data_IF_289368981830
#
_entry.id   IF_289368981830
#
_cell.length_a   1.000
_cell.length_b   1.000
_cell.length_c   1.000
_cell.angle_alpha   90.00
_cell.angle_beta   90.00
_cell.angle_gamma   90.00
#
_symmetry.space_group_name_H-M   'P 1'
#
loop_
_entity.id
_entity.type
_entity.pdbx_description
1 polymer ?
#
# COMPACT_ATOMS: atom_id res chain seq x y z
N UNK A 1 17.31 16.40 -5.08
CA UNK A 1 18.28 17.09 -4.65
C UNK A 1 19.46 17.33 -5.84
N UNK A 2 20.26 18.37 -5.78
CA UNK A 2 21.20 18.95 -6.61
C UNK A 2 22.61 17.85 -7.32
N UNK A 3 22.93 17.31 -6.12
CA UNK A 3 24.04 15.78 -6.29
C UNK A 3 23.38 14.86 -7.22
N UNK A 4 22.47 14.41 -7.09
CA UNK A 4 21.67 13.08 -7.73
C UNK A 4 21.54 13.98 -9.60
N UNK A 5 20.42 15.04 -9.95
CA UNK A 5 20.71 15.61 -10.64
C UNK A 5 22.06 15.72 -11.78
N UNK A 6 22.92 15.82 -11.40
CA UNK A 6 24.26 16.46 -11.71
C UNK A 6 24.39 14.89 -12.49
N UNK A 7 24.48 13.82 -11.63
CA UNK A 7 24.60 12.68 -11.55
C UNK A 7 24.04 11.68 -12.45
N UNK A 8 22.63 12.11 -12.83
CA UNK A 8 21.53 11.68 -13.97
C UNK A 8 21.57 12.64 -14.96
N UNK A 9 22.67 13.40 -15.08
CA UNK A 9 22.55 14.65 -16.36
C UNK A 9 21.16 15.35 -16.35
N UNK A 10 20.66 15.51 -15.58
CA UNK A 10 19.16 16.11 -15.25
C UNK A 10 18.69 17.44 -14.44
N UNK A 11 17.93 17.86 -14.73
CA UNK A 11 17.75 18.79 -13.87
C UNK A 11 17.22 18.66 -12.36
N UNK A 12 17.59 19.91 -11.00
CA UNK A 12 16.76 19.45 -9.85
C UNK A 12 15.24 19.79 -9.91
N UNK A 13 14.83 18.59 -8.95
CA UNK A 13 13.67 18.70 -9.06
C UNK A 13 12.54 19.28 -7.76
N UNK A 14 13.46 20.64 -6.37
CA UNK A 14 13.40 20.85 -5.72
C UNK A 14 13.57 19.78 -4.65
N UNK A 15 13.45 18.50 -4.34
CA UNK A 15 12.91 17.38 -3.78
C UNK A 15 14.12 17.34 -2.97
N UNK A 16 15.04 18.68 -2.36
CA UNK A 16 16.52 18.15 -1.26
C UNK A 16 15.53 17.96 0.14
N UNK A 17 15.86 16.36 0.22
CA UNK A 17 14.84 16.39 1.90
C UNK A 17 13.88 15.39 2.07
N UNK A 18 13.57 15.10 0.64
CA UNK A 18 12.29 14.04 0.89
C UNK A 18 10.94 14.83 -0.21
N UNK A 19 9.82 14.47 -0.36
CA UNK A 19 8.63 14.71 -0.90
C UNK A 19 8.58 15.60 0.39
N UNK A 20 7.04 16.74 -0.18
CA UNK A 20 6.39 17.38 0.96
C UNK A 20 4.99 17.49 0.71
N UNK A 21 3.92 17.28 1.64
CA UNK A 21 2.36 17.10 1.54
C UNK A 21 2.37 15.86 0.81
N UNK A 22 2.76 14.99 -0.18
CA UNK A 22 2.44 13.98 -1.50
C UNK A 22 0.60 13.66 -0.73
N UNK A 23 0.04 13.92 -2.12
CA UNK A 23 -1.40 13.65 -1.75
C UNK A 23 -1.72 12.26 -3.21
N UNK A 24 -2.41 11.46 -2.97
CA UNK A 24 -2.70 10.02 -3.48
C UNK A 24 -4.62 10.18 -3.87
N UNK A 25 -4.75 10.82 -5.02
CA UNK A 25 -6.13 10.90 -5.04
C UNK A 25 -6.96 9.70 -5.25
N UNK A 26 -8.29 9.83 -3.99
CA UNK A 26 -9.42 8.22 -3.89
C UNK A 26 -10.00 8.41 -5.47
N UNK A 27 -10.12 7.37 -5.68
CA UNK A 27 -11.21 6.77 -6.43
C UNK A 27 -12.84 6.44 -6.11
N UNK A 28 -12.83 5.97 -5.21
CA UNK A 28 -14.03 5.86 -3.98
C UNK A 28 -14.30 6.57 -3.11
N UNK A 29 -15.31 6.52 -2.11
CA UNK A 29 -15.83 7.06 -0.96
C UNK A 29 -15.62 7.35 0.21
N UNK A 30 -15.26 5.47 0.49
CA UNK A 30 -15.37 5.07 1.63
C UNK A 30 -14.27 3.52 1.70
N UNK A 31 -14.19 3.50 2.79
CA UNK A 31 -13.95 1.59 2.96
C UNK A 31 -14.90 1.01 3.13
N UNK A 32 -15.98 0.88 3.32
CA UNK A 32 -17.19 0.03 2.89
C UNK A 32 -17.32 -0.22 1.55
N UNK A 33 -17.09 0.97 0.88
CA UNK A 33 -17.31 0.72 -1.36
C UNK A 33 -15.89 -0.06 -1.33
N UNK A 34 -14.95 0.37 -0.89
CA UNK A 34 -14.21 -0.36 -0.96
C UNK A 34 -13.82 -1.99 -1.03
N UNK A 35 -14.21 -2.52 0.28
CA UNK A 35 -14.56 -3.51 0.76
C UNK A 35 -15.73 -4.69 -0.09
N UNK A 36 -17.00 -4.02 -0.46
CA UNK A 36 -17.35 -4.36 -1.18
C UNK A 36 -16.85 -4.46 -2.51
N UNK A 37 -16.33 -3.69 -3.15
CA UNK A 37 -15.58 -3.99 -4.29
C UNK A 37 -14.63 -5.04 -3.96
N UNK A 38 -13.64 -5.48 -3.37
CA UNK A 38 -12.78 -6.48 -2.91
C UNK A 38 -13.30 -8.13 -2.96
N UNK A 39 -14.56 -7.90 -2.47
CA UNK A 39 -15.78 -8.98 -1.87
C UNK A 39 -14.89 -10.09 -1.38
N UNK A 40 -14.06 -10.57 -1.71
CA UNK A 40 -13.23 -11.48 -0.47
C UNK A 40 -12.05 -11.47 -0.54
N UNK A 41 -11.21 -11.12 0.94
CA UNK A 41 -9.67 -10.77 0.68
C UNK A 41 -9.41 -10.63 2.21
N UNK A 42 -8.13 -9.74 2.47
CA UNK A 42 -7.64 -9.56 3.35
C UNK A 42 -7.43 -8.19 3.84
N UNK A 43 -7.97 -7.59 4.68
CA UNK A 43 -7.84 -6.32 4.93
C UNK A 43 -6.69 -6.10 5.47
N UNK A 44 -5.26 -5.54 5.54
CA UNK A 44 -4.43 -5.17 6.63
C UNK A 44 -4.10 -3.89 7.08
N UNK A 45 -4.03 -3.99 8.62
CA UNK A 45 -3.96 -2.96 9.28
C UNK A 45 -2.44 -2.38 9.82
N UNK A 46 -1.59 -3.73 10.31
CA UNK A 46 -0.82 -3.92 10.89
C UNK A 46 0.27 -4.86 9.90
N UNK A 47 1.59 -3.65 9.67
CA UNK A 47 2.82 -4.67 9.12
C UNK A 47 4.20 -4.59 10.10
N UNK A 48 4.43 -6.50 9.78
CA UNK A 48 5.38 -6.26 10.78
C UNK A 48 6.86 -6.73 10.44
N UNK A 49 8.06 -6.18 10.70
CA UNK A 49 9.49 -6.59 10.01
C UNK A 49 9.87 -5.59 8.71
N UNK A 50 11.50 -6.22 8.88
CA UNK A 50 11.70 -5.44 7.48
C UNK A 50 11.91 -6.56 6.33
N UNK A 51 11.26 -6.46 4.86
CA UNK A 51 10.91 -6.98 4.11
C UNK A 51 10.67 -6.64 2.47
N UNK A 52 11.54 -5.39 2.45
CA UNK A 52 11.19 -4.73 1.58
C UNK A 52 12.65 -5.05 0.61
N UNK A 53 13.17 -5.24 -0.52
CA UNK A 53 14.25 -5.33 -1.34
C UNK A 53 13.86 -4.16 -2.50
N UNK A 54 14.56 -3.27 -2.19
CA UNK A 54 14.65 -2.04 -3.16
C UNK A 54 15.08 -1.70 -4.81
N UNK A 55 16.30 -3.00 -4.16
CA UNK A 55 16.36 -3.09 -5.98
C UNK A 55 16.16 -3.87 -6.43
N UNK A 56 15.36 -5.04 -5.92
CA UNK A 56 14.85 -6.08 -6.78
C UNK A 56 13.12 -5.64 -6.98
N UNK A 57 12.58 -5.23 -5.88
CA UNK A 57 10.91 -4.96 -5.82
C UNK A 57 10.44 -5.64 -5.17
N UNK A 58 11.61 -7.02 -4.56
CA UNK A 58 10.22 -8.21 -3.91
C UNK A 58 9.96 -7.71 -2.33
N UNK A 59 8.98 -8.25 -2.26
CA UNK A 59 7.86 -7.56 -0.59
C UNK A 59 7.34 -8.84 -0.11
N UNK A 60 8.06 -8.66 1.08
CA UNK A 60 7.31 -10.25 2.13
C UNK A 60 7.76 -9.50 3.41
N UNK A 61 6.24 -9.01 4.00
CA UNK A 61 5.93 -8.79 5.49
C UNK A 61 5.15 -9.84 6.26
N UNK A 62 5.11 -9.62 7.46
CA UNK A 62 4.51 -10.21 8.62
C UNK A 62 3.23 -9.22 8.52
N UNK A 63 1.76 -9.62 8.50
CA UNK A 63 0.59 -8.83 8.23
C UNK A 63 0.31 -9.16 9.48
N UNK A 64 -1.49 -8.40 10.17
CA UNK A 64 -2.52 -8.49 10.77
C UNK A 64 -3.30 -7.73 10.79
N UNK A 65 -4.30 -8.09 11.02
CA UNK A 65 -5.55 -7.42 10.37
C UNK A 65 -7.37 -7.76 10.40
N UNK A 66 -7.55 -7.98 9.39
CA UNK A 66 -9.03 -8.89 9.04
C UNK A 66 -9.54 -9.36 7.83
N UNK A 67 -9.80 -10.61 8.01
CA UNK A 67 -10.54 -11.26 7.05
C UNK A 67 -11.92 -10.72 6.32
N UNK A 68 -12.12 -10.72 5.26
CA UNK A 68 -13.26 -10.25 4.23
C UNK A 68 -14.00 -10.98 3.76
N UNK A 69 -15.57 -11.31 3.98
CA UNK A 69 -16.22 -11.87 2.90
C UNK A 69 -17.10 -11.15 2.52
N UNK A 70 -18.03 -11.42 1.26
CA UNK A 70 -18.97 -10.66 0.67
C UNK A 70 -19.01 -9.32 1.13
N UNK A 71 -18.13 -8.60 1.28
CA UNK A 71 -17.78 -7.19 1.46
C UNK A 71 -17.43 -6.89 3.20
N UNK A 72 -17.98 -7.82 3.92
CA UNK A 72 -17.70 -7.57 5.31
C UNK A 72 -17.29 -8.16 6.17
N UNK A 73 -16.18 -7.90 7.13
CA UNK A 73 -15.20 -8.30 8.07
C UNK A 73 -15.83 -9.49 8.86
N UNK A 74 -14.94 -10.03 8.77
CA UNK A 74 -15.65 -11.59 9.23
C UNK A 74 -14.90 -11.39 10.99
N UNK A 75 -13.73 -12.14 10.84
CA UNK A 75 -12.78 -12.03 12.21
C UNK A 75 -11.15 -11.69 11.92
N UNK A 76 -10.79 -11.02 13.23
CA UNK A 76 -9.25 -10.72 13.10
C UNK A 76 -8.38 -11.71 12.53
N UNK A 77 -7.20 -11.72 11.92
CA UNK A 77 -6.54 -12.70 11.57
C UNK A 77 -4.52 -11.85 11.43
N UNK A 78 -4.09 -12.60 12.52
CA UNK A 78 -2.57 -12.35 12.99
C UNK A 78 -1.50 -13.36 12.21
N UNK A 79 -0.24 -13.33 12.34
CA UNK A 79 0.28 -14.37 12.18
C UNK A 79 0.31 -14.61 10.79
N UNK A 80 0.37 -14.07 9.76
CA UNK A 80 0.21 -14.14 8.48
C UNK A 80 1.28 -13.46 7.68
N UNK A 81 1.90 -14.13 6.66
CA UNK A 81 2.91 -13.12 5.38
C UNK A 81 1.85 -13.11 4.17
N UNK A 82 2.48 -11.70 3.73
CA UNK A 82 1.77 -11.00 2.44
C UNK A 82 3.15 -10.95 1.67
N UNK A 83 2.87 -11.39 0.41
CA UNK A 83 4.27 -11.65 -0.77
C UNK A 83 4.37 -11.07 -1.42
N UNK A 84 4.79 -10.27 -2.42
CA UNK A 84 5.14 -10.03 -3.69
C UNK A 84 6.01 -9.29 -4.76
N UNK A 85 6.33 -8.43 -5.76
CA UNK A 85 6.81 -7.38 -6.18
C UNK A 85 6.32 -6.36 -5.95
N UNK A 86 7.00 -4.93 -5.84
CA UNK A 86 6.05 -4.26 -5.95
C UNK A 86 6.00 -2.99 -7.02
N UNK A 87 6.55 -3.52 -8.17
CA UNK A 87 6.09 -2.86 -9.17
C UNK A 87 4.77 -3.27 -9.71
N UNK A 88 4.41 -4.84 -9.92
CA UNK A 88 3.11 -5.36 -9.74
C UNK A 88 2.20 -4.80 -8.65
N UNK A 89 2.91 -4.89 -7.28
CA UNK A 89 1.31 -4.49 -6.47
C UNK A 89 1.21 -3.05 -6.92
N UNK A 90 2.17 -2.08 -7.56
CA UNK A 90 1.61 -0.53 -8.10
C UNK A 90 0.69 -0.65 -9.17
N UNK A 91 1.36 -1.74 -10.31
CA UNK A 91 0.13 -2.05 -11.10
C UNK A 91 -1.23 -2.54 -11.22
N UNK A 92 -1.46 -3.49 -9.78
CA UNK A 92 -2.81 -3.64 -9.87
C UNK A 92 -3.20 -3.12 -8.75
N UNK A 93 -2.81 -2.31 -8.22
CA UNK A 93 -3.78 -1.23 -7.80
C UNK A 93 -5.05 -0.66 -8.40
N UNK A 94 -6.12 -1.24 -7.72
CA UNK A 94 -7.54 -1.35 -8.37
C UNK A 94 -8.47 0.08 -7.91
N UNK A 95 -8.44 0.48 -6.52
CA UNK A 95 -8.97 1.75 -6.12
C UNK A 95 -7.92 2.09 -4.44
N UNK A 96 -8.46 3.40 -4.51
CA UNK A 96 -8.14 3.97 -3.17
C UNK A 96 -9.22 4.93 -2.48
N UNK A 97 -9.70 4.17 -1.80
CA UNK A 97 -10.85 4.79 -0.56
C UNK A 97 -10.37 6.11 -0.11
N UNK A 98 -11.19 6.94 0.32
CA UNK A 98 -11.29 8.21 0.78
C UNK A 98 -11.68 8.48 2.49
N UNK A 99 -10.96 7.29 3.00
CA UNK A 99 -10.77 7.28 4.68
C UNK A 99 -9.13 7.99 4.52
N UNK A 100 -9.10 8.92 4.09
CA UNK A 100 -7.54 9.15 3.75
C UNK A 100 -6.72 9.53 5.80
N UNK A 101 -5.49 9.02 5.79
CA UNK A 101 -4.84 9.41 6.97
C UNK A 101 -3.86 10.58 6.52
N UNK A 102 -4.30 11.56 7.80
CA UNK A 102 -3.65 12.90 8.11
C UNK A 102 -2.72 13.24 8.43
N UNK A 103 -2.30 12.38 9.31
CA UNK A 103 -1.27 12.07 10.51
C UNK A 103 0.51 11.99 10.06
N UNK A 104 0.75 12.16 7.94
CA UNK A 104 1.86 11.99 7.52
C UNK A 104 2.63 12.97 6.42
N UNK A 105 3.68 12.97 6.04
CA UNK A 105 3.97 13.50 4.97
C UNK A 105 3.13 13.16 3.85
N UNK A 106 2.61 11.72 3.37
CA UNK A 106 2.02 11.63 2.38
C UNK A 106 0.50 11.02 2.74
N UNK A 107 -0.66 11.66 2.45
CA UNK A 107 -1.62 11.39 2.52
C UNK A 107 -2.56 10.52 1.69
N UNK A 108 -3.01 9.59 1.92
CA UNK A 108 -4.18 8.28 1.56
C UNK A 108 -4.61 7.63 1.95
N UNK A 109 -6.00 7.30 1.45
CA UNK A 109 -6.55 6.59 2.18
C UNK A 109 -6.42 5.14 1.92
N UNK A 110 -7.38 4.42 2.18
CA UNK A 110 -7.26 2.61 1.90
C UNK A 110 -7.12 2.01 0.45
N UNK A 111 -6.01 1.04 0.42
CA UNK A 111 -5.70 0.59 -0.83
C UNK A 111 -6.09 -0.75 -1.38
N UNK A 112 -6.26 -0.82 -2.23
CA UNK A 112 -7.19 -2.01 -2.68
C UNK A 112 -5.95 -2.36 -3.79
N UNK A 113 -5.55 -3.63 -3.76
CA UNK A 113 -4.15 -4.52 -4.70
C UNK A 113 -5.21 -5.51 -4.75
N UNK A 114 -4.94 -5.79 -6.39
CA UNK A 114 -5.70 -7.25 -6.94
C UNK A 114 -5.54 -8.74 -6.09
N UNK A 115 -4.11 -8.71 -6.32
CA UNK A 115 -4.15 -10.10 -5.84
C UNK A 115 -2.43 -9.61 -5.22
N UNK A 116 -2.23 -10.88 -4.26
CA UNK A 116 -1.23 -10.87 -3.31
C UNK A 116 -1.10 -12.13 -3.42
N UNK A 117 0.41 -12.85 -2.51
CA UNK A 117 0.92 -14.05 -2.48
C UNK A 117 0.33 -14.04 -0.42
N UNK A 118 -0.64 -14.72 -0.35
CA UNK A 118 -0.66 -14.84 1.29
C UNK A 118 -0.22 -16.29 2.15
N UNK A 119 0.83 -16.07 2.83
CA UNK A 119 1.12 -17.42 3.41
C UNK A 119 1.02 -17.55 4.64
N UNK A 120 0.61 -18.72 5.90
CA UNK A 120 -0.40 -18.64 6.79
C UNK A 120 -1.13 -19.98 7.35
N UNK A 121 -1.29 -20.21 8.60
CA UNK A 121 -1.47 -21.77 8.96
C UNK A 121 -2.87 -21.28 9.57
#
# INVERSE_FOLDING_TARGET
NSYAARRLNSKTTGNCGGVYNLEINSTLNTLAELLKTMHTGLLVTDLIGQGVNLITGDYSKGVAGFWVENGIIQYPVAEITVAGNLKQMFLDIVAVANDVDYRGNITTGSILINEMTVAGT
#
